data_IF_259031291799
#
_entry.id   IF_259031291799
#
_cell.length_a   1.000
_cell.length_b   1.000
_cell.length_c   1.000
_cell.angle_alpha   90.00
_cell.angle_beta   90.00
_cell.angle_gamma   90.00
#
_symmetry.space_group_name_H-M   'P 1'
#
loop_
_entity.id
_entity.type
_entity.pdbx_description
1 polymer ?
#
# COMPACT_ATOMS: atom_id res chain seq x y z
N UNK A 1 -3.82 4.17 -25.76
CA UNK A 1 -4.57 4.10 -24.69
C UNK A 1 -5.70 3.78 -24.88
N UNK A 2 -6.00 2.49 -24.44
CA UNK A 2 -7.75 2.16 -24.77
C UNK A 2 -8.51 3.08 -23.77
N UNK A 3 -9.35 3.73 -24.62
CA UNK A 3 -10.97 4.18 -24.09
C UNK A 3 -11.71 3.20 -23.07
N UNK A 4 -10.95 2.04 -22.27
CA UNK A 4 -12.17 1.51 -21.52
C UNK A 4 -12.82 1.81 -20.19
N UNK A 5 -14.05 2.42 -19.74
CA UNK A 5 -14.76 2.90 -19.35
C UNK A 5 -13.97 3.06 -17.93
N UNK A 6 -13.26 3.91 -17.05
CA UNK A 6 -13.16 3.14 -15.34
C UNK A 6 -14.10 2.92 -14.82
N UNK A 7 -14.06 2.69 -14.01
CA UNK A 7 -14.51 1.81 -12.53
C UNK A 7 -15.29 3.47 -11.93
N UNK A 8 -16.36 3.11 -11.39
CA UNK A 8 -16.46 4.30 -10.85
C UNK A 8 -15.87 4.18 -8.91
N UNK A 9 -15.33 4.96 -8.78
CA UNK A 9 -14.61 5.27 -7.26
C UNK A 9 -15.59 4.78 -6.12
N UNK A 10 -15.43 3.77 -5.45
CA UNK A 10 -16.43 3.56 -4.42
C UNK A 10 -15.96 3.75 -3.19
N UNK A 11 -14.51 4.40 -3.06
CA UNK A 11 -13.86 4.15 -1.57
C UNK A 11 -13.15 3.39 -1.01
N UNK A 12 -13.76 2.43 -1.56
CA UNK A 12 -13.35 0.82 -0.97
C UNK A 12 -12.11 0.27 -1.59
N UNK A 13 -11.77 1.03 -3.12
CA UNK A 13 -10.67 0.57 -4.25
C UNK A 13 -9.97 1.42 -4.23
N UNK A 14 -8.78 0.83 -4.55
CA UNK A 14 -7.79 2.27 -4.90
C UNK A 14 -8.05 1.76 -6.39
N UNK A 15 -7.90 3.21 -7.09
CA UNK A 15 -7.74 3.78 -8.09
C UNK A 15 -6.64 4.49 -8.89
N UNK A 16 -5.99 3.77 -10.01
CA UNK A 16 -4.37 4.37 -10.34
C UNK A 16 -4.29 6.16 -10.32
N UNK A 17 -5.57 6.61 -10.91
CA UNK A 17 -5.97 7.91 -11.05
C UNK A 17 -6.07 8.82 -9.45
N UNK A 18 -6.34 8.18 -8.90
CA UNK A 18 -6.20 8.72 -7.29
C UNK A 18 -4.60 9.56 -6.97
N UNK A 19 -4.87 10.24 -7.17
CA UNK A 19 -3.35 10.87 -6.50
C UNK A 19 -3.08 11.04 -4.92
N UNK A 20 -2.13 11.35 -4.74
CA UNK A 20 -1.37 11.65 -3.48
C UNK A 20 -1.19 10.27 -2.27
N UNK A 21 -1.17 10.85 -1.43
CA UNK A 21 -0.48 9.57 -0.41
C UNK A 21 -0.88 8.33 -0.80
N UNK A 22 -2.30 7.91 -0.88
CA UNK A 22 -2.48 6.27 -0.78
C UNK A 22 -2.11 5.86 -2.66
N UNK A 23 -1.72 7.19 -3.41
CA UNK A 23 -0.81 6.14 -4.76
C UNK A 23 0.19 6.11 -4.26
N UNK A 24 0.99 6.70 -3.23
CA UNK A 24 2.58 6.28 -2.90
C UNK A 24 2.83 4.90 -1.86
N UNK A 25 1.22 4.86 -1.04
CA UNK A 25 1.18 3.61 -0.43
C UNK A 25 0.94 2.38 -0.91
N UNK A 26 0.19 2.66 -2.37
CA UNK A 26 -0.21 1.51 -3.09
C UNK A 26 1.42 1.16 -3.89
N UNK A 27 1.46 2.17 -5.02
CA UNK A 27 2.77 2.05 -6.06
C UNK A 27 4.30 1.51 -5.11
N UNK A 28 4.48 1.81 -3.90
CA UNK A 28 5.45 1.48 -3.11
C UNK A 28 5.13 -0.21 -2.40
N UNK A 29 4.35 -0.22 -2.04
CA UNK A 29 3.61 -1.73 -1.78
C UNK A 29 4.19 -3.21 -3.10
N UNK A 30 3.96 -2.18 -4.01
CA UNK A 30 3.77 -2.78 -5.43
C UNK A 30 5.24 -3.18 -6.13
N UNK A 31 6.11 -2.27 -5.69
CA UNK A 31 7.08 -2.02 -5.82
C UNK A 31 8.12 -2.80 -5.13
N UNK A 32 7.72 -2.62 -4.06
CA UNK A 32 8.39 -3.48 -3.06
C UNK A 32 8.25 -5.42 -3.62
N UNK A 33 7.02 -5.39 -3.65
CA UNK A 33 6.82 -6.83 -3.83
C UNK A 33 7.52 -6.88 -5.53
N UNK A 34 7.90 -6.48 -6.53
CA UNK A 34 8.28 -6.63 -7.97
C UNK A 34 9.80 -7.20 -7.76
N UNK A 35 10.48 -6.89 -6.78
CA UNK A 35 11.44 -7.46 -6.61
C UNK A 35 11.47 -8.89 -6.21
N UNK A 36 10.59 -8.95 -4.94
CA UNK A 36 9.96 -10.51 -4.84
C UNK A 36 9.76 -11.13 -5.83
N UNK A 37 8.98 -10.65 -6.60
CA UNK A 37 8.16 -11.64 -8.01
C UNK A 37 9.29 -12.08 -9.11
N UNK A 38 10.32 -11.37 -9.04
CA UNK A 38 11.27 -11.81 -9.96
C UNK A 38 11.22 -13.20 -10.54
N UNK A 39 10.84 -13.87 -11.40
CA UNK A 39 11.37 -14.93 -12.12
C UNK A 39 10.22 -15.93 -11.70
N UNK A 40 9.31 -15.59 -10.55
CA UNK A 40 8.03 -16.15 -9.87
C UNK A 40 6.52 -16.97 -10.07
N UNK A 41 6.20 -17.41 -10.02
CA UNK A 41 5.14 -17.23 -9.98
C UNK A 41 3.86 -17.20 -9.30
N UNK A 42 3.04 -15.92 -9.27
CA UNK A 42 2.80 -14.84 -8.44
C UNK A 42 1.10 -15.05 -8.72
N UNK A 43 0.22 -15.28 -7.33
CA UNK A 43 -1.15 -14.76 -7.22
C UNK A 43 -1.29 -13.39 -6.59
N UNK A 44 -1.95 -12.56 -7.37
CA UNK A 44 -2.45 -10.93 -6.75
C UNK A 44 -3.73 -11.30 -5.81
N UNK A 45 -3.91 -11.38 -5.11
CA UNK A 45 -5.01 -11.53 -4.57
C UNK A 45 -5.94 -10.91 -3.73
N UNK A 46 -7.25 -10.30 -4.42
CA UNK A 46 -7.88 -9.36 -4.17
C UNK A 46 -7.53 -8.20 -5.35
N UNK A 47 -7.03 -8.71 -6.29
CA UNK A 47 -5.70 -7.56 -6.83
C UNK A 47 -7.03 -6.07 -7.46
N UNK A 48 -8.14 -6.44 -7.51
CA UNK A 48 -8.52 -4.72 -7.67
C UNK A 48 -8.85 -4.66 -8.97
N UNK A 49 -8.30 -3.42 -9.65
CA UNK A 49 -8.47 -2.76 -11.05
C UNK A 49 -7.64 -3.43 -11.81
N UNK A 50 -6.24 -4.11 -11.19
CA UNK A 50 -5.34 -4.89 -11.84
C UNK A 50 -3.97 -4.38 -12.33
N UNK A 51 -3.93 -3.04 -11.80
CA UNK A 51 -2.77 -1.99 -12.71
C UNK A 51 -1.61 -2.92 -11.45
N UNK A 52 -2.04 -3.50 -9.96
CA UNK A 52 -0.26 -4.05 -9.34
C UNK A 52 0.16 -5.59 -10.47
N UNK A 53 -1.41 -6.18 -10.63
CA UNK A 53 -0.80 -7.64 -11.07
C UNK A 53 -0.29 -7.03 -12.49
N UNK A 54 -0.45 -6.09 -13.24
CA UNK A 54 0.27 -5.61 -14.10
C UNK A 54 2.08 -5.00 -14.15
N UNK A 55 1.95 -4.39 -12.87
CA UNK A 55 3.44 -4.06 -12.75
C UNK A 55 4.41 -5.33 -12.47
N UNK A 56 3.62 -6.45 -11.32
CA UNK A 56 4.56 -7.50 -11.40
C UNK A 56 4.72 -8.60 -12.10
N UNK A 57 3.69 -8.58 -13.66
CA UNK A 57 4.24 -9.08 -14.63
C UNK A 57 5.14 -9.05 -15.28
N UNK A 58 5.67 -7.64 -15.09
CA UNK A 58 7.00 -7.06 -15.73
C UNK A 58 8.01 -8.06 -15.68
N UNK A 59 8.32 -8.68 -14.22
CA UNK A 59 9.59 -9.33 -13.28
C UNK A 59 9.43 -10.58 -13.26
N UNK A 60 8.07 -11.11 -12.97
CA UNK A 60 7.25 -12.41 -12.62
C UNK A 60 7.97 -13.31 -13.96
N UNK A 61 7.46 -14.80 -14.27
CA UNK A 61 7.62 -15.62 -14.95
C UNK A 61 5.64 -15.90 -15.39
N UNK A 62 4.80 -15.76 -14.14
CA UNK A 62 3.64 -15.62 -14.66
C UNK A 62 3.01 -14.91 -13.33
N UNK A 63 1.76 -14.50 -13.41
CA UNK A 63 0.85 -13.10 -12.45
C UNK A 63 -0.72 -14.01 -13.24
N UNK A 64 -1.42 -14.59 -12.14
CA UNK A 64 -2.28 -14.87 -11.80
C UNK A 64 -3.36 -13.46 -10.73
N UNK A 65 -3.86 -12.18 -11.50
CA UNK A 65 -4.70 -11.75 -10.59
C UNK A 65 -6.30 -12.31 -10.11
N UNK A 66 -6.77 -12.18 -9.03
CA UNK A 66 -7.67 -12.60 -8.58
C UNK A 66 -8.83 -11.69 -8.03
N UNK A 67 -10.20 -11.53 -8.46
CA UNK A 67 -10.80 -10.50 -7.38
C UNK A 67 -12.15 -11.29 -7.54
N UNK A 68 -12.94 -11.00 -6.11
CA UNK A 68 -14.49 -11.74 -6.10
C UNK A 68 -15.41 -10.96 -7.19
N UNK A 69 -15.09 -9.63 -7.24
CA UNK A 69 -15.95 -8.98 -8.41
C UNK A 69 -15.52 -9.11 -9.66
N UNK A 70 -16.88 -10.01 -10.43
CA UNK A 70 -16.38 -10.10 -12.36
C UNK A 70 -16.23 -8.89 -13.01
N UNK A 71 -17.05 -7.96 -12.57
CA UNK A 71 -16.88 -6.53 -13.49
C UNK A 71 -15.30 -5.88 -13.56
N UNK A 72 -15.02 -5.74 -12.14
CA UNK A 72 -13.88 -5.96 -11.86
C UNK A 72 -12.87 -6.43 -13.08
N UNK A 73 -12.86 -7.77 -12.55
CA UNK A 73 -11.85 -8.98 -13.29
C UNK A 73 -12.40 -8.30 -14.97
N UNK A 74 -13.11 -8.20 -15.36
CA UNK A 74 -13.54 -8.04 -17.14
C UNK A 74 -12.75 -6.54 -17.10
N UNK A 75 -12.61 -5.41 -16.31
CA UNK A 75 -12.01 -4.33 -16.97
C UNK A 75 -10.84 -4.56 -16.47
N UNK A 76 -9.99 -5.05 -15.59
CA UNK A 76 -8.79 -5.76 -15.45
C UNK A 76 -8.00 -6.49 -16.81
N UNK A 77 -9.26 -7.43 -17.07
CA UNK A 77 -8.50 -8.15 -17.88
C UNK A 77 -8.45 -6.94 -19.68
N UNK A 78 -9.55 -6.17 -20.00
CA UNK A 78 -9.67 -5.19 -21.19
C UNK A 78 -8.98 -4.31 -20.98
N UNK A 79 -7.96 -3.90 -20.21
CA UNK A 79 -7.12 -2.77 -19.72
C UNK A 79 -5.64 -3.37 -19.60
N UNK A 80 -5.40 -3.97 -18.77
CA UNK A 80 -4.11 -4.52 -18.69
C UNK A 80 -4.12 -6.38 -19.31
N UNK A 81 -3.52 -6.14 -20.61
CA UNK A 81 -2.81 -7.47 -21.58
C UNK A 81 -1.28 -7.50 -21.44
N UNK A 82 -1.22 -8.45 -21.00
CA UNK A 82 0.16 -9.10 -20.97
C UNK A 82 0.18 -10.62 -21.13
N UNK A 83 1.26 -11.09 -22.10
CA UNK A 83 1.60 -12.60 -22.27
C UNK A 83 1.77 -13.49 -20.63
N UNK A 84 2.10 -12.89 -19.72
CA UNK A 84 2.60 -13.46 -18.53
C UNK A 84 1.64 -12.99 -17.23
N UNK A 85 0.51 -12.26 -17.17
CA UNK A 85 -0.68 -12.14 -16.94
C UNK A 85 -2.00 -12.51 -16.99
N UNK A 86 -2.92 -13.09 -16.57
CA UNK A 86 -4.20 -13.72 -16.30
C UNK A 86 -5.47 -12.90 -15.17
N UNK A 87 -6.24 -12.66 -15.52
CA UNK A 87 -7.38 -12.36 -14.75
C UNK A 87 -8.89 -13.02 -14.55
N UNK A 88 -8.70 -13.54 -13.24
CA UNK A 88 -9.73 -14.57 -13.02
C UNK A 88 -10.79 -13.96 -11.34
N UNK A 89 -12.35 -14.21 -12.00
CA UNK A 89 -12.97 -13.87 -10.52
C UNK A 89 -12.79 -15.13 -9.88
N UNK A 90 -12.68 -14.92 -8.66
CA UNK A 90 -12.63 -15.56 -7.49
C UNK A 90 -12.31 -15.09 -5.75
N UNK A 91 -12.73 -15.89 -5.15
CA UNK A 91 -12.71 -15.41 -3.64
C UNK A 91 -11.15 -16.05 -2.97
N UNK A 92 -10.95 -14.60 -2.37
CA UNK A 92 -9.33 -15.02 -1.86
C UNK A 92 -9.32 -16.12 -0.70
N UNK A 93 -10.64 -16.18 -0.11
CA UNK A 93 -10.57 -16.98 0.95
C UNK A 93 -10.56 -18.56 0.82
N UNK A 94 -11.08 -18.85 -0.41
CA UNK A 94 -11.09 -20.28 -0.94
C UNK A 94 -10.06 -21.05 -2.05
N UNK A 95 -9.52 -19.61 -2.93
CA UNK A 95 -8.68 -20.10 -4.18
C UNK A 95 -9.16 -21.21 -4.85
N UNK A 96 -10.09 -21.66 -4.86
CA UNK A 96 -11.01 -22.56 -5.31
C UNK A 96 -10.06 -23.48 -6.65
N UNK A 97 -9.82 -22.99 -7.56
CA UNK A 97 -9.63 -22.61 -8.95
C UNK A 97 -7.85 -22.54 -8.82
N UNK A 98 -7.35 -22.56 -7.51
CA UNK A 98 -5.84 -22.36 -7.50
C UNK A 98 -5.03 -23.84 -6.61
N UNK A 99 -4.50 -24.37 -7.34
CA UNK A 99 -3.58 -26.06 -7.07
C UNK A 99 -2.75 -26.01 -5.88
N UNK A 100 -2.66 -26.69 -4.95
CA UNK A 100 -2.11 -26.62 -4.27
C UNK A 100 -0.54 -26.65 -4.09
N UNK A 101 0.33 -25.76 -3.29
CA UNK A 101 1.62 -25.63 -3.81
C UNK A 101 2.05 -25.24 -4.99
N UNK A 102 1.13 -24.35 -6.12
CA UNK A 102 1.42 -24.14 -7.41
C UNK A 102 2.17 -23.00 -7.43
N UNK A 103 2.02 -21.87 -6.24
CA UNK A 103 2.55 -20.36 -6.38
C UNK A 103 3.75 -19.80 -5.49
N UNK A 104 4.99 -19.00 -6.30
CA UNK A 104 5.72 -19.08 -5.06
C UNK A 104 5.72 -18.03 -4.31
N UNK A 105 4.83 -16.48 -5.18
CA UNK A 105 4.45 -15.09 -4.31
C UNK A 105 2.87 -15.36 -4.25
N UNK A 106 2.11 -15.40 -3.28
CA UNK A 106 1.35 -14.14 -3.20
C UNK A 106 1.75 -13.13 -2.68
N UNK A 107 0.80 -12.44 -3.28
CA UNK A 107 0.55 -10.61 -2.73
C UNK A 107 -0.91 -10.39 -2.30
N UNK A 108 -1.49 -10.16 -1.53
CA UNK A 108 -2.43 -9.67 -0.57
C UNK A 108 -2.45 -7.91 -0.27
N UNK A 109 -2.81 -7.11 -0.92
CA UNK A 109 -2.62 -5.77 -0.21
C UNK A 109 -4.29 -5.20 -0.12
N UNK A 110 -4.23 -4.56 1.24
CA UNK A 110 -5.96 -3.83 1.84
C UNK A 110 -6.62 -4.75 2.05
N UNK A 111 -6.75 -6.20 2.38
CA UNK A 111 -7.76 -6.77 1.62
C UNK A 111 -8.10 -7.54 3.04
N UNK A 112 -7.23 -7.71 3.96
CA UNK A 112 -8.27 -8.26 5.13
C UNK A 112 -8.79 -7.70 6.34
N UNK A 113 -8.48 -6.54 6.27
CA UNK A 113 -9.45 -5.58 6.76
C UNK A 113 -11.01 -5.78 6.29
N UNK A 114 -11.31 -6.10 5.49
CA UNK A 114 -12.61 -6.18 4.67
C UNK A 114 -13.09 -7.44 4.63
N UNK A 115 -12.26 -8.44 5.70
CA UNK A 115 -13.03 -9.79 6.06
C UNK A 115 -13.14 -9.99 7.65
N UNK A 116 -13.98 -11.09 7.56
CA UNK A 116 -14.71 -11.31 8.97
C UNK A 116 -13.65 -12.64 9.38
N UNK A 117 -13.34 -13.47 8.28
CA UNK A 117 -12.70 -14.77 8.62
C UNK A 117 -10.97 -14.48 8.15
N UNK A 118 -10.37 -13.56 9.20
CA UNK A 118 -8.67 -13.60 8.84
C UNK A 118 -8.41 -15.23 8.56
N UNK A 119 -8.11 -15.82 9.26
CA UNK A 119 -7.93 -16.71 9.21
C UNK A 119 -8.07 -17.77 8.12
N UNK A 120 -9.29 -17.88 7.48
CA UNK A 120 -9.38 -18.97 5.68
C UNK A 120 -8.93 -18.07 4.95
N UNK A 121 -8.91 -16.63 4.89
CA UNK A 121 -7.63 -16.13 3.85
C UNK A 121 -6.46 -16.27 4.25
N UNK A 122 -5.69 -16.50 5.28
CA UNK A 122 -4.64 -17.06 5.25
C UNK A 122 -4.27 -18.47 4.90
N UNK A 123 -4.98 -19.61 5.86
CA UNK A 123 -5.12 -20.72 5.10
C UNK A 123 -5.32 -20.93 4.29
N UNK A 124 -5.88 -20.27 2.98
CA UNK A 124 -6.08 -20.38 1.52
C UNK A 124 -4.97 -20.24 0.68
N UNK A 125 -3.77 -19.10 1.69
CA UNK A 125 -2.56 -18.47 1.22
C UNK A 125 -1.82 -19.57 1.53
N UNK A 126 -1.58 -19.89 2.43
CA UNK A 126 -0.60 -21.12 3.09
C UNK A 126 -1.28 -22.46 2.01
N UNK A 127 -2.13 -22.92 1.79
CA UNK A 127 -2.50 -23.62 0.92
C UNK A 127 -1.76 -23.94 -0.94
N UNK A 128 -2.02 -22.41 -1.23
CA UNK A 128 -1.64 -22.49 -2.71
C UNK A 128 -0.29 -22.17 -2.84
N UNK A 129 0.57 -21.73 -1.51
CA UNK A 129 2.03 -21.56 -2.10
C UNK A 129 3.01 -22.72 -1.96
N UNK A 130 4.01 -22.55 -2.45
CA UNK A 130 5.00 -24.08 -3.11
C UNK A 130 5.60 -23.82 -1.25
N UNK A 131 6.13 -25.03 -1.45
CA UNK A 131 7.14 -25.05 0.06
C UNK A 131 8.01 -24.18 0.57
N UNK A 132 9.07 -23.59 -0.44
CA UNK A 132 9.53 -21.82 -0.61
C UNK A 132 9.00 -20.19 -0.44
N UNK A 133 7.73 -21.29 -0.80
CA UNK A 133 6.92 -19.55 -1.52
C UNK A 133 6.54 -18.71 -0.03
N UNK A 134 6.59 -17.37 -0.77
CA UNK A 134 6.06 -16.17 0.49
C UNK A 134 5.06 -15.66 0.11
N UNK A 135 4.25 -14.90 1.04
CA UNK A 135 2.93 -13.89 1.33
C UNK A 135 3.96 -12.40 1.42
N UNK A 136 3.33 -11.62 0.78
CA UNK A 136 3.54 -10.49 1.18
C UNK A 136 1.80 -10.00 1.39
N UNK A 137 1.76 -9.46 2.53
CA UNK A 137 0.61 -8.85 3.05
C UNK A 137 0.36 -7.66 3.51
N UNK A 138 -0.44 -6.65 3.25
CA UNK A 138 -0.92 -5.66 3.78
C UNK A 138 -2.13 -5.43 4.45
N UNK A 139 -2.23 -4.31 5.64
CA UNK A 139 -3.45 -4.19 6.71
C UNK A 139 -2.99 -2.87 6.98
N UNK A 140 -4.05 -2.16 7.57
CA UNK A 140 -3.96 -1.12 8.39
C UNK A 140 -3.56 -1.48 9.81
N UNK A 141 -3.08 -0.70 10.43
CA UNK A 141 -2.94 -0.57 12.05
C UNK A 141 -3.72 -0.01 12.72
N UNK A 142 -4.51 -0.80 13.54
CA UNK A 142 -6.01 0.07 14.02
C UNK A 142 -5.44 1.46 15.14
N UNK A 143 -4.57 1.04 15.43
CA UNK A 143 -3.98 2.14 16.61
C UNK A 143 -4.02 3.44 15.72
N UNK A 144 -3.18 3.46 14.81
CA UNK A 144 -2.66 4.88 13.72
C UNK A 144 -3.83 4.93 13.41
N UNK A 145 -4.17 4.38 12.54
CA UNK A 145 -5.35 4.86 10.86
C UNK A 145 -6.32 4.72 11.86
N UNK A 146 -7.31 4.01 12.52
CA UNK A 146 -8.44 4.58 13.32
C UNK A 146 -8.44 5.16 14.46
N UNK A 147 -8.00 4.48 15.76
CA UNK A 147 -7.77 5.16 17.15
C UNK A 147 -7.10 6.35 17.13
N UNK A 148 -6.09 6.89 16.87
CA UNK A 148 -5.67 7.96 16.55
C UNK A 148 -6.13 9.06 15.41
N UNK A 149 -6.45 8.78 14.25
CA UNK A 149 -7.31 9.12 13.66
C UNK A 149 -8.81 9.70 13.85
N UNK A 150 -9.55 8.98 14.75
CA UNK A 150 -10.71 9.51 14.81
C UNK A 150 -11.64 9.35 13.73
N UNK A 151 -11.09 8.41 12.86
CA UNK A 151 -12.01 7.97 11.42
C UNK A 151 -12.03 7.11 11.51
N UNK A 152 -13.34 6.42 11.56
CA UNK A 152 -13.88 5.14 11.18
C UNK A 152 -13.76 4.63 9.45
N UNK A 153 -13.37 3.90 8.47
CA UNK A 153 -13.61 3.63 7.33
C UNK A 153 -14.88 2.82 7.02
N UNK A 154 -16.08 2.82 7.01
CA UNK A 154 -17.41 1.94 7.03
C UNK A 154 -17.00 0.79 5.90
N UNK A 155 -15.96 0.54 5.33
CA UNK A 155 -15.75 -0.76 4.16
C UNK A 155 -14.84 -1.93 5.46
N UNK A 156 -14.43 -0.94 5.94
CA UNK A 156 -13.41 -2.25 7.36
C UNK A 156 -14.36 -2.97 8.04
N UNK A 157 -14.37 -3.77 8.30
CA UNK A 157 -15.38 -5.09 8.85
C UNK A 157 -14.19 -5.43 9.98
N UNK A 158 -13.12 -5.51 10.18
CA UNK A 158 -12.22 -5.53 10.94
C UNK A 158 -10.94 -5.00 11.17
N UNK A 159 -10.45 -4.60 11.46
CA UNK A 159 -9.01 -3.57 11.99
C UNK A 159 -7.81 -4.53 13.36
N UNK A 160 -6.78 -5.01 12.70
CA UNK A 160 -5.99 -5.50 13.66
C UNK A 160 -5.29 -4.49 14.37
N UNK A 161 -4.61 -4.64 15.65
CA UNK A 161 -3.45 -4.14 16.26
C UNK A 161 -1.85 -5.46 15.90
N UNK A 162 -1.28 -4.80 16.15
CA UNK A 162 0.04 -5.38 15.74
C UNK A 162 0.95 -6.15 16.11
N UNK A 163 -0.20 -6.50 17.50
CA UNK A 163 0.14 -8.06 18.11
C UNK A 163 -0.85 -8.88 17.78
N UNK A 164 -1.93 -8.19 17.70
CA UNK A 164 -3.02 -9.18 16.91
C UNK A 164 -3.02 -9.81 15.37
N UNK A 165 -2.28 -8.69 14.66
CA UNK A 165 -2.03 -9.40 13.19
C UNK A 165 -0.20 -10.23 13.26
N UNK A 166 0.69 -10.12 14.48
CA UNK A 166 1.81 -11.49 14.26
C UNK A 166 1.43 -12.09 14.91
N UNK A 167 0.10 -12.82 15.63
CA UNK A 167 -0.22 -13.59 16.87
C UNK A 167 -0.79 -14.53 15.51
N UNK A 168 -1.43 -13.75 15.13
CA UNK A 168 -2.50 -14.10 13.14
C UNK A 168 -1.35 -14.55 12.10
N UNK A 169 -0.27 -13.93 12.12
CA UNK A 169 0.68 -14.69 11.00
C UNK A 169 1.25 -16.25 11.54
N UNK A 170 1.72 -15.98 12.82
CA UNK A 170 2.21 -17.27 13.58
C UNK A 170 1.57 -17.98 13.57
N UNK A 171 0.40 -18.18 13.90
CA UNK A 171 -0.26 -19.40 13.32
C UNK A 171 -0.38 -20.05 12.19
N UNK A 172 -0.17 -19.54 10.86
CA UNK A 172 -0.65 -19.97 9.54
C UNK A 172 1.03 -19.90 9.12
N UNK A 173 2.08 -19.32 9.41
CA UNK A 173 3.54 -19.45 8.56
C UNK A 173 4.68 -19.72 9.56
N UNK A 174 5.55 -20.17 9.47
CA UNK A 174 6.68 -20.72 10.51
C UNK A 174 7.74 -19.33 10.45
N UNK A 175 7.80 -18.35 10.07
CA UNK A 175 8.44 -16.69 10.29
C UNK A 175 7.78 -15.81 8.97
N UNK A 176 7.60 -14.78 9.82
CA UNK A 176 7.59 -13.49 8.88
C UNK A 176 8.49 -12.36 9.59
N UNK A 177 8.42 -11.39 8.86
CA UNK A 177 9.11 -10.00 8.67
C UNK A 177 8.07 -9.16 8.60
N UNK A 178 8.10 -8.20 9.74
CA UNK A 178 6.74 -6.83 9.65
C UNK A 178 7.68 -5.71 9.25
N UNK A 179 7.04 -4.99 8.52
CA UNK A 179 7.23 -3.64 8.06
C UNK A 179 6.39 -2.72 8.37
N UNK A 180 6.73 -1.33 8.83
CA UNK A 180 5.56 -0.08 9.37
C UNK A 180 5.69 0.45 7.80
N UNK A 181 4.73 1.06 7.41
CA UNK A 181 4.26 1.94 5.70
C UNK A 181 3.82 3.54 6.70
N UNK A 182 4.28 4.40 6.13
CA UNK A 182 3.77 5.71 6.28
C UNK A 182 4.52 6.42 5.23
N UNK A 183 3.25 7.34 4.97
CA UNK A 183 4.12 8.41 4.18
C UNK A 183 4.57 9.58 4.64
N UNK A 184 5.58 10.03 5.09
CA UNK A 184 6.27 10.91 5.83
C UNK A 184 7.27 11.90 4.72
N UNK A 185 7.56 13.17 5.11
CA UNK A 185 8.42 14.16 4.73
C UNK A 185 9.75 13.52 5.10
N UNK A 186 10.61 13.69 4.08
CA UNK A 186 11.99 13.40 4.06
C UNK A 186 12.51 14.08 3.11
N UNK A 187 14.28 14.04 3.68
CA UNK A 187 15.29 14.40 3.25
C UNK A 187 16.36 13.88 2.80
N UNK A 188 16.33 13.21 1.47
CA UNK A 188 17.04 12.47 0.91
C UNK A 188 18.79 12.93 0.90
N UNK A 189 19.76 12.08 1.09
CA UNK A 189 20.96 12.07 0.32
C UNK A 189 21.61 11.42 0.01
N UNK A 190 21.99 11.46 -1.38
CA UNK A 190 22.42 10.56 -2.38
C UNK A 190 23.46 10.85 -2.92
N UNK A 191 24.69 9.46 -3.47
CA UNK A 191 25.70 9.94 -4.06
C UNK A 191 25.18 10.30 -5.72
N UNK A 192 25.75 11.48 -6.48
CA UNK A 192 25.67 11.69 -7.83
C UNK A 192 26.28 10.80 -8.56
N UNK A 193 27.26 10.13 -8.34
CA UNK A 193 28.42 9.15 -9.15
C UNK A 193 27.96 7.48 -9.33
N UNK A 194 26.73 7.44 -8.87
CA UNK A 194 25.87 6.04 -9.22
C UNK A 194 26.73 5.53 -7.38
N UNK A 195 26.18 4.23 -7.55
CA UNK A 195 27.13 2.97 -6.42
C UNK A 195 26.56 2.91 -5.36
N UNK A 196 26.36 1.44 -5.01
CA UNK A 196 25.43 0.87 -3.97
C UNK A 196 26.49 0.69 -2.70
N UNK A 197 25.58 1.33 -2.00
CA UNK A 197 26.04 1.69 -0.27
C UNK A 197 25.04 1.14 0.88
N UNK A 198 25.66 1.46 2.29
CA UNK A 198 24.73 1.01 2.76
C UNK A 198 23.34 2.30 3.36
N UNK A 199 22.63 2.25 3.85
CA UNK A 199 21.53 2.95 3.99
C UNK A 199 21.23 3.25 5.67
N UNK A 200 21.43 4.47 5.29
CA UNK A 200 21.36 5.57 6.98
C UNK A 200 20.31 5.98 6.77
N UNK A 201 19.12 5.82 8.46
CA UNK A 201 18.09 6.79 8.60
C UNK A 201 18.40 7.36 9.52
N UNK A 202 17.95 8.52 10.10
CA UNK A 202 18.14 9.53 11.26
C UNK A 202 16.46 9.82 11.62
N UNK A 203 16.10 10.38 12.95
CA UNK A 203 15.11 10.76 12.85
C UNK A 203 15.41 11.85 14.18
N UNK A 204 15.22 13.16 13.82
CA UNK A 204 14.91 14.23 14.82
C UNK A 204 14.13 13.99 16.05
N UNK A 205 13.97 13.93 17.43
CA UNK A 205 13.02 14.47 17.89
C UNK A 205 13.30 15.40 19.46
N UNK A 206 12.67 16.84 19.35
CA UNK A 206 13.57 17.87 20.04
C UNK A 206 15.00 18.79 19.11
N UNK A 207 15.89 18.38 20.48
CA UNK A 207 17.10 18.43 20.48
C UNK A 207 17.94 17.55 19.77
N UNK A 208 17.93 16.30 19.51
CA UNK A 208 18.23 15.40 19.33
C UNK A 208 17.69 14.36 18.36
N UNK A 209 19.05 13.85 17.82
CA UNK A 209 19.03 12.46 16.71
C UNK A 209 19.33 11.84 16.54
N UNK A 210 18.63 10.38 16.79
CA UNK A 210 17.80 9.17 16.83
C UNK A 210 18.56 8.45 15.01
N UNK A 211 19.54 7.33 15.11
CA UNK A 211 19.25 6.70 14.28
C UNK A 211 17.96 5.39 14.25
N UNK A 212 17.71 5.27 12.80
CA UNK A 212 16.40 4.43 12.31
C UNK A 212 15.13 5.67 12.02
N UNK A 213 14.18 4.98 11.78
CA UNK A 213 12.80 5.83 11.64
C UNK A 213 12.16 5.48 12.83
N UNK A 214 11.54 6.42 13.64
CA UNK A 214 10.75 6.39 14.77
C UNK A 214 9.34 6.69 14.31
N UNK A 215 8.74 6.87 13.16
CA UNK A 215 7.31 7.45 13.31
C UNK A 215 6.38 6.14 13.65
N UNK A 216 5.19 5.96 13.86
CA UNK A 216 4.38 5.39 14.00
C UNK A 216 3.92 4.58 13.04
N UNK A 217 3.96 3.82 12.10
CA UNK A 217 3.02 3.14 10.94
C UNK A 217 1.93 3.60 10.73
N UNK A 218 1.23 3.66 9.62
CA UNK A 218 -0.72 3.80 9.31
C UNK A 218 -0.88 2.44 8.68
N UNK A 219 0.00 1.64 8.38
CA UNK A 219 0.08 0.00 7.77
C UNK A 219 1.05 -0.71 8.31
N UNK A 220 0.59 -1.62 8.43
CA UNK A 220 1.68 -3.23 8.52
C UNK A 220 2.06 -3.97 7.27
N UNK A 221 2.98 -3.55 6.64
CA UNK A 221 3.55 -4.76 5.56
C UNK A 221 4.28 -6.42 6.16
N UNK A 222 3.33 -7.61 5.55
CA UNK A 222 4.13 -8.77 6.50
C UNK A 222 4.97 -9.46 5.28
N UNK A 223 6.13 -9.99 5.27
CA UNK A 223 6.48 -10.91 4.58
C UNK A 223 6.48 -12.12 5.37
N UNK A 224 6.01 -13.09 4.83
CA UNK A 224 6.26 -14.24 5.11
C UNK A 224 6.41 -15.66 4.60
N UNK A 225 6.94 -16.16 5.30
CA UNK A 225 7.94 -17.76 4.54
C UNK A 225 6.93 -18.98 4.84
N UNK A 226 6.58 -19.97 3.75
CA UNK A 226 5.64 -20.97 4.93
C UNK A 226 6.95 -22.18 5.18
N UNK A 227 8.34 -22.02 4.52
CA UNK A 227 9.45 -22.47 5.83
C UNK A 227 10.81 -21.61 6.06
N UNK A 228 11.59 -21.60 7.13
CA UNK A 228 12.10 -20.74 7.62
C UNK A 228 13.19 -19.69 6.96
N UNK A 229 13.51 -20.14 6.04
CA UNK A 229 14.88 -19.56 5.34
C UNK A 229 14.65 -18.89 4.29
N UNK A 230 13.55 -18.12 3.57
CA UNK A 230 13.14 -17.37 2.62
C UNK A 230 12.90 -16.18 2.93
N UNK A 231 13.33 -15.58 4.47
CA UNK A 231 12.97 -14.27 4.61
C UNK A 231 14.78 -13.66 4.36
N UNK A 232 15.76 -14.21 3.93
CA UNK A 232 17.34 -13.42 3.93
C UNK A 232 17.50 -12.92 2.64
N UNK A 233 18.20 -12.23 2.79
CA UNK A 233 18.36 -10.54 1.48
C UNK A 233 16.87 -9.70 2.06
N UNK A 234 15.51 -9.27 2.66
CA UNK A 234 15.16 -8.81 2.91
C UNK A 234 15.66 -7.60 2.94
N UNK A 235 15.51 -5.86 2.40
CA UNK A 235 16.14 -4.76 2.91
C UNK A 235 15.40 -4.48 4.48
N UNK A 236 16.17 -3.68 5.33
CA UNK A 236 15.74 -3.35 6.05
C UNK A 236 14.92 -1.88 6.00
N UNK A 237 15.06 -1.28 5.43
CA UNK A 237 14.26 -0.01 4.92
C UNK A 237 14.07 0.28 2.78
N UNK A 238 12.80 0.13 2.79
CA UNK A 238 12.44 0.66 1.31
C UNK A 238 12.01 2.15 1.14
N UNK A 239 12.05 2.80 0.80
CA UNK A 239 12.00 4.65 -0.10
C UNK A 239 11.28 4.67 -1.29
N UNK A 240 10.38 5.15 -1.38
CA UNK A 240 9.46 5.26 -2.49
C UNK A 240 9.08 6.88 -3.20
N UNK A 241 8.77 7.53 -3.93
CA UNK A 241 9.33 8.95 -4.51
C UNK A 241 8.88 8.60 -5.75
N UNK A 242 7.32 9.58 -6.47
CA UNK A 242 7.31 9.57 -7.48
C UNK A 242 8.17 10.23 -8.61
N UNK A 243 8.52 10.57 -9.74
CA UNK A 243 9.35 11.90 -9.77
C UNK A 243 9.26 13.25 -10.70
N UNK A 244 7.88 13.19 -10.05
CA UNK A 244 6.95 14.78 -10.10
C UNK A 244 6.40 14.73 -9.05
N UNK A 245 6.72 14.37 -7.53
CA UNK A 245 6.69 15.03 -5.86
C UNK A 245 5.84 15.37 -6.24
N UNK A 246 4.41 14.45 -5.93
CA UNK A 246 2.61 15.01 -6.50
C UNK A 246 2.65 15.34 -5.22
N UNK A 247 2.67 14.64 -4.24
CA UNK A 247 2.50 15.15 -3.01
C UNK A 247 2.79 15.87 -2.30
N UNK A 248 4.33 16.35 -2.66
CA UNK A 248 4.61 17.17 -1.76
C UNK A 248 4.66 18.75 -2.45
N UNK A 249 4.42 19.03 -4.11
CA UNK A 249 3.39 19.48 -4.80
C UNK A 249 2.52 20.27 -4.46
N UNK A 250 1.43 19.52 -4.11
CA UNK A 250 -0.02 19.48 -3.70
C UNK A 250 0.02 20.29 -2.64
N UNK A 251 0.93 19.35 -1.12
CA UNK A 251 1.40 20.19 -0.28
C UNK A 251 1.38 22.03 -0.20
N UNK A 252 2.28 21.67 -0.84
CA UNK A 252 2.96 23.11 -1.43
C UNK A 252 2.10 24.33 -2.24
N UNK A 253 0.81 23.41 -3.00
CA UNK A 253 -0.06 24.68 -3.44
C UNK A 253 -1.51 24.62 -2.45
N UNK A 254 -1.69 23.82 -1.48
CA UNK A 254 -2.21 24.17 -0.41
C UNK A 254 -1.62 25.20 0.56
N UNK A 255 -0.35 24.97 0.86
CA UNK A 255 -0.06 26.60 1.95
C UNK A 255 0.04 27.87 1.21
N UNK A 256 0.12 27.55 -0.31
CA UNK A 256 0.30 28.99 -1.09
C UNK A 256 -1.72 29.59 -0.91
N UNK A 257 -2.29 28.27 -0.91
CA UNK A 257 -4.05 29.05 -1.43
C UNK A 257 -4.10 29.66 0.52
N UNK A 258 -3.87 28.66 1.63
CA UNK A 258 -4.15 29.06 2.52
C UNK A 258 -3.55 31.03 2.57
N UNK A 259 -1.93 30.65 2.39
CA UNK A 259 -1.26 31.92 2.79
C UNK A 259 -2.56 33.29 1.85
N UNK A 260 -2.75 33.19 0.51
CA UNK A 260 -3.30 33.90 -0.14
C UNK A 260 -4.65 33.95 0.55
N UNK A 261 -5.56 33.08 0.98
CA UNK A 261 -6.79 33.03 1.88
C UNK A 261 -6.65 34.23 2.87
N UNK A 262 -5.43 33.72 3.72
CA UNK A 262 -5.50 34.55 5.12
C UNK A 262 -4.97 35.83 4.80
N UNK A 263 -4.15 36.28 3.83
CA UNK A 263 -3.93 37.65 3.48
C UNK A 263 -5.22 38.07 3.08
N UNK A 264 -6.18 38.05 1.89
CA UNK A 264 -7.28 38.27 1.81
C UNK A 264 -7.99 38.63 2.71
N UNK A 265 -8.33 37.66 3.83
CA UNK A 265 -8.99 37.94 4.97
C UNK A 265 -8.37 38.88 5.48
N UNK A 266 -7.52 39.31 5.84
CA UNK A 266 -6.86 40.68 6.95
C UNK A 266 -7.12 41.64 5.73
N UNK A 267 -6.98 41.43 4.36
CA UNK A 267 -7.44 43.21 3.70
C UNK A 267 -9.06 43.24 3.74
N UNK A 268 -9.89 42.55 3.85
CA UNK A 268 -10.97 42.63 4.03
C UNK A 268 -11.22 43.32 5.47
N UNK A 269 -10.53 42.29 6.35
CA UNK A 269 -11.43 42.92 7.98
C UNK A 269 -10.47 44.65 7.88
N UNK A 270 -9.85 44.49 7.51
CA UNK A 270 -8.70 46.54 7.58
C UNK A 270 -9.78 47.29 6.26
N UNK A 271 -10.73 46.98 5.38
CA UNK A 271 -11.52 47.60 5.01
C UNK A 271 -12.80 47.56 5.51
N UNK A 272 -13.21 46.27 6.75
CA UNK A 272 -14.52 46.45 7.38
C UNK A 272 -14.44 47.96 9.00
N UNK A 273 -13.34 47.83 9.34
CA UNK A 273 -12.58 48.46 10.14
C UNK A 273 -12.51 50.24 10.04
N UNK A 274 -12.26 50.09 8.33
CA UNK A 274 -11.91 51.57 8.15
C UNK A 274 -13.39 52.00 7.81
N UNK A 275 -14.31 51.30 7.13
CA UNK A 275 -15.44 51.58 7.36
C UNK A 275 -16.69 51.76 8.29
N UNK A 276 -16.06 51.56 9.61
CA UNK A 276 -16.88 51.43 10.55
C UNK A 276 -17.85 50.26 11.02
N UNK A 277 -17.75 49.33 10.24
CA UNK A 277 -18.53 47.70 10.39
C UNK A 277 -17.88 46.75 11.02
N UNK A 278 -19.20 46.13 11.45
CA UNK A 278 -18.02 44.66 12.79
C UNK A 278 -17.20 44.00 11.36
N UNK A 279 -16.01 43.35 12.02
CA UNK A 279 -14.87 42.45 11.61
C UNK A 279 -15.43 40.95 11.38
N UNK A 280 -16.88 41.10 11.94
CA UNK A 280 -17.26 39.95 12.73
C UNK A 280 -17.19 38.33 11.80
N UNK A 281 -16.03 37.69 11.99
CA UNK A 281 -15.85 36.28 12.51
C UNK A 281 -15.36 35.87 13.84
#
# INVERSE_FOLDING_TARGET
MSDAPSLPFTGERYHPHVPREMAYEHWHRYAFAMELARGRRVLDAACGEGYGAALLARTAASVLGIDVAPEVVAHARARYAHPRLRFESGDATRLDGVADGSIDLVVSFETLEHLADHDALLAAFARVLAPDGLLILSTPDRRTYTDLSGVENPHHVRELYREEFEALLGRHFARHRLYGQRVVAQSLLWRLDGGHGATASFTQDGDDVFPGVRTLPMYHVAVCAKRGEALGGLPALSCFADAQQSVFQHYQQVVRELMLTDRYAHVLRQRLRDAGLPDGL
#
